data_IF_742359265549
#
_entry.id   IF_742359265549
#
_cell.length_a   1.000
_cell.length_b   1.000
_cell.length_c   1.000
_cell.angle_alpha   90.00
_cell.angle_beta   90.00
_cell.angle_gamma   90.00
#
_symmetry.space_group_name_H-M   'P 1'
#
loop_
_entity.id
_entity.type
_entity.pdbx_description
1 polymer ?
#
# COMPACT_ATOMS: atom_id res chain seq x y z
N UNK A 1 -24.31 40.56 21.52
CA UNK A 1 -24.02 40.04 20.09
C UNK A 1 -23.49 38.84 20.16
N UNK A 2 -23.37 37.37 20.28
CA UNK A 2 -22.79 36.22 20.48
C UNK A 2 -21.94 36.04 19.40
N UNK A 3 -20.35 36.57 19.39
CA UNK A 3 -20.20 35.75 17.67
C UNK A 3 -19.42 34.72 18.12
N UNK A 4 -19.74 33.69 16.79
CA UNK A 4 -20.01 32.43 16.78
C UNK A 4 -18.23 32.11 17.13
N UNK A 5 -17.64 30.90 17.30
CA UNK A 5 -16.19 30.71 17.23
C UNK A 5 -15.69 29.92 15.81
N UNK A 6 -15.03 31.13 15.09
CA UNK A 6 -14.58 30.74 13.58
C UNK A 6 -13.63 29.51 14.29
N UNK A 7 -13.34 28.43 13.27
CA UNK A 7 -12.26 27.68 13.42
C UNK A 7 -11.08 28.27 12.65
N UNK A 8 -9.97 28.61 13.38
CA UNK A 8 -8.96 29.07 12.90
C UNK A 8 -8.15 30.30 12.50
N UNK A 9 -9.08 31.45 13.23
CA UNK A 9 -8.20 33.03 12.99
C UNK A 9 -8.16 33.65 14.45
N UNK A 10 -6.97 34.22 14.76
CA UNK A 10 -6.51 34.78 15.81
C UNK A 10 -7.64 35.19 17.04
N UNK A 11 -8.12 34.94 18.09
CA UNK A 11 -8.95 35.25 18.68
C UNK A 11 -8.80 36.57 18.94
N UNK A 12 -9.34 37.70 18.44
CA UNK A 12 -9.77 39.26 19.18
C UNK A 12 -10.10 38.83 20.38
N UNK A 13 -9.43 39.35 21.69
CA UNK A 13 -9.78 39.47 23.04
C UNK A 13 -9.91 41.22 23.51
N UNK A 14 -11.04 41.10 23.91
CA UNK A 14 -11.22 43.00 24.48
C UNK A 14 -10.33 43.72 24.86
N UNK A 15 -10.29 44.74 25.17
CA UNK A 15 -8.94 45.52 25.90
C UNK A 15 -9.85 45.02 27.71
N UNK A 16 -8.84 44.79 28.51
CA UNK A 16 -9.43 44.26 29.58
C UNK A 16 -8.15 44.99 30.88
N UNK A 17 -8.43 46.66 31.43
CA UNK A 17 -7.65 47.34 32.04
C UNK A 17 -7.32 46.29 33.21
N UNK A 18 -6.13 46.39 34.38
CA UNK A 18 -5.27 45.51 34.95
C UNK A 18 -6.17 45.47 36.14
N UNK A 19 -6.80 44.76 36.87
CA UNK A 19 -7.57 44.47 37.78
C UNK A 19 -9.33 44.53 37.46
N UNK A 20 -9.51 44.64 36.77
CA UNK A 20 -11.18 44.37 36.26
C UNK A 20 -11.64 43.29 37.07
N UNK A 21 -12.75 43.38 37.59
CA UNK A 21 -13.33 42.25 38.53
C UNK A 21 -14.40 41.95 36.79
N UNK A 22 -14.03 40.57 36.37
CA UNK A 22 -14.86 39.58 35.33
C UNK A 22 -15.84 38.56 35.81
N UNK A 23 -17.34 38.70 35.08
CA UNK A 23 -18.04 37.73 35.73
C UNK A 23 -17.88 36.63 35.17
N UNK A 24 -18.14 35.70 36.14
CA UNK A 24 -18.02 34.04 35.72
C UNK A 24 -19.40 33.44 34.90
N UNK A 25 -18.95 33.45 33.58
CA UNK A 25 -20.49 33.06 32.58
C UNK A 25 -20.54 31.49 32.68
N UNK A 26 -19.42 30.80 32.71
CA UNK A 26 -19.36 29.36 32.59
C UNK A 26 -17.89 28.50 33.21
N UNK A 27 -18.52 27.41 34.06
CA UNK A 27 -17.43 26.72 34.01
C UNK A 27 -17.88 25.16 33.15
N UNK A 28 -16.30 25.12 32.09
CA UNK A 28 -16.75 23.75 31.75
C UNK A 28 -15.36 22.94 32.11
N UNK A 29 -15.43 21.79 32.41
CA UNK A 29 -14.79 20.80 33.04
C UNK A 29 -14.44 19.81 31.63
N UNK A 30 -13.09 19.80 31.15
CA UNK A 30 -12.70 19.14 29.66
C UNK A 30 -11.39 18.25 30.15
N UNK A 31 -11.90 16.40 29.92
CA UNK A 31 -11.17 16.35 30.26
C UNK A 31 -10.01 15.56 29.03
N UNK A 32 -9.13 16.06 28.93
CA UNK A 32 -7.80 15.65 27.97
C UNK A 32 -6.88 14.57 28.40
N UNK A 33 -6.14 13.60 27.33
CA UNK A 33 -5.73 12.63 26.86
C UNK A 33 -4.17 13.19 26.67
N UNK A 34 -3.26 12.40 26.84
CA UNK A 34 -1.82 12.59 25.92
C UNK A 34 -2.01 11.49 24.62
N UNK A 35 -2.28 11.87 23.67
CA UNK A 35 -1.59 11.48 22.53
C UNK A 35 -0.65 10.98 22.20
N UNK A 36 -0.35 9.06 21.45
CA UNK A 36 0.50 9.18 21.12
C UNK A 36 1.38 9.87 19.43
N UNK A 37 3.25 10.09 19.48
CA UNK A 37 2.78 10.69 18.41
C UNK A 37 2.54 9.77 17.15
N UNK A 38 2.17 11.18 15.84
CA UNK A 38 1.58 10.23 14.83
C UNK A 38 2.26 9.97 13.92
N UNK A 39 1.65 8.82 13.52
CA UNK A 39 2.63 7.87 12.56
C UNK A 39 2.22 9.01 11.23
N UNK A 40 3.69 8.64 10.54
CA UNK A 40 3.95 9.67 9.53
C UNK A 40 2.79 9.20 8.25
N UNK A 41 2.99 10.53 7.34
CA UNK A 41 2.11 9.98 6.12
C UNK A 41 3.51 10.07 5.40
N UNK A 42 3.61 9.39 4.14
CA UNK A 42 4.27 9.83 2.76
C UNK A 42 5.07 11.03 2.56
N UNK A 43 4.12 12.16 2.80
CA UNK A 43 4.54 13.43 2.82
C UNK A 43 5.79 13.54 3.79
N UNK A 44 5.17 13.28 4.91
CA UNK A 44 6.16 13.32 6.40
C UNK A 44 7.19 12.80 6.34
N UNK A 45 7.18 11.63 5.54
CA UNK A 45 8.10 10.55 5.88
C UNK A 45 9.22 11.28 4.63
N UNK A 46 9.23 11.40 3.69
CA UNK A 46 9.72 12.49 2.60
C UNK A 46 10.46 13.23 3.57
N UNK A 47 9.32 14.26 4.48
CA UNK A 47 10.29 15.58 4.54
C UNK A 47 11.17 15.06 5.63
N UNK A 48 10.89 14.03 6.91
CA UNK A 48 11.94 13.45 7.92
C UNK A 48 13.08 13.26 7.02
N UNK A 49 12.89 12.31 5.90
CA UNK A 49 14.24 11.53 5.00
C UNK A 49 15.11 12.82 4.39
N UNK A 50 14.62 13.84 4.16
CA UNK A 50 15.16 15.17 3.67
C UNK A 50 15.86 15.70 4.90
N UNK A 51 15.12 16.07 6.02
CA UNK A 51 15.74 16.77 7.68
C UNK A 51 16.90 15.97 7.72
N UNK A 52 16.79 14.39 7.93
CA UNK A 52 17.80 13.51 8.18
C UNK A 52 19.16 13.23 7.03
N UNK A 53 18.87 14.01 5.87
CA UNK A 53 19.92 13.88 4.46
C UNK A 53 19.75 12.60 4.00
N UNK A 54 18.79 11.87 4.30
CA UNK A 54 18.96 10.09 3.76
C UNK A 54 17.98 10.49 2.55
N UNK A 55 18.99 10.12 1.34
CA UNK A 55 18.43 10.15 -0.30
C UNK A 55 18.07 11.45 -0.96
N UNK A 56 17.39 11.58 -1.76
CA UNK A 56 17.81 13.02 -2.44
C UNK A 56 16.49 12.82 -3.16
N UNK A 57 16.03 14.50 -3.93
CA UNK A 57 14.83 14.25 -4.81
C UNK A 57 14.46 13.33 -5.50
N UNK A 58 15.22 12.30 -5.97
CA UNK A 58 15.23 11.52 -7.16
C UNK A 58 14.77 10.06 -6.98
N UNK A 59 15.08 9.92 -5.35
CA UNK A 59 15.17 8.50 -4.91
C UNK A 59 14.10 8.61 -3.73
N UNK A 60 13.24 9.52 -3.39
CA UNK A 60 12.44 9.51 -2.09
C UNK A 60 11.10 8.29 -2.76
N UNK A 61 10.37 8.93 -3.89
CA UNK A 61 9.36 8.15 -4.33
C UNK A 61 9.58 6.36 -4.14
N UNK A 62 11.00 6.44 -5.11
CA UNK A 62 11.48 5.00 -5.13
C UNK A 62 11.57 4.12 -3.96
N UNK A 63 11.93 4.84 -2.96
CA UNK A 63 12.44 4.39 -2.06
C UNK A 63 10.76 3.82 -0.69
N UNK A 64 9.94 4.98 -1.30
CA UNK A 64 8.57 4.49 -0.14
C UNK A 64 7.97 4.03 -1.23
N UNK A 65 8.01 3.65 -2.70
CA UNK A 65 7.52 2.21 -3.18
C UNK A 65 8.12 0.99 -2.76
N UNK A 66 9.55 0.84 -2.78
CA UNK A 66 10.15 -0.62 -2.73
C UNK A 66 9.94 -0.77 -1.45
N UNK A 67 9.76 0.25 -0.03
CA UNK A 67 9.49 -0.46 1.13
C UNK A 67 7.86 -0.92 1.26
N UNK A 68 7.36 -0.44 0.21
CA UNK A 68 5.65 -0.77 0.41
C UNK A 68 5.83 -2.04 -0.50
N UNK A 69 6.02 -2.18 -1.73
CA UNK A 69 6.45 -3.43 -2.26
C UNK A 69 6.85 -4.46 -1.78
N UNK A 70 7.76 -4.21 -0.72
CA UNK A 70 8.00 -6.09 -0.04
C UNK A 70 7.53 -5.67 0.84
N UNK A 71 6.54 -5.43 1.68
CA UNK A 71 5.24 -5.36 2.27
C UNK A 71 6.19 -5.10 3.76
N UNK A 72 7.02 -4.09 4.03
CA UNK A 72 7.91 -3.59 5.11
C UNK A 72 6.78 -2.65 5.70
N UNK A 73 6.21 -1.78 4.87
CA UNK A 73 5.16 -0.57 5.48
C UNK A 73 3.57 -1.35 4.48
N UNK A 74 2.88 -1.21 5.30
CA UNK A 74 1.36 -0.94 4.62
C UNK A 74 0.98 0.48 5.40
N UNK A 75 -0.37 0.59 4.55
CA UNK A 75 -1.05 1.91 4.56
C UNK A 75 -2.13 1.70 5.09
N UNK A 76 -2.47 2.19 6.11
CA UNK A 76 -3.71 2.03 7.05
C UNK A 76 -4.11 3.47 7.60
N UNK A 77 -5.16 3.51 6.52
CA UNK A 77 -6.09 4.86 6.08
C UNK A 77 -4.86 5.32 5.19
N UNK A 78 -4.70 6.69 5.64
CA UNK A 78 -3.53 7.99 5.25
C UNK A 78 -1.97 7.63 5.60
N UNK A 79 -2.01 6.70 7.00
CA UNK A 79 -0.82 6.96 7.43
C UNK A 79 0.41 5.20 7.10
N UNK A 80 1.49 5.33 7.12
CA UNK A 80 2.04 4.44 7.25
C UNK A 80 2.32 3.42 8.35
N UNK A 81 2.24 2.28 8.45
CA UNK A 81 2.62 1.31 9.34
C UNK A 81 3.31 0.14 8.95
N UNK A 82 4.33 -0.14 10.45
CA UNK A 82 5.43 -0.99 9.58
C UNK A 82 4.32 -2.82 10.00
N UNK A 83 4.89 -3.36 9.10
CA UNK A 83 4.22 -4.87 8.70
C UNK A 83 5.33 -5.31 10.25
N UNK A 84 4.42 -6.78 10.34
CA UNK A 84 5.67 -7.41 11.19
C UNK A 84 6.78 -8.02 10.13
N UNK A 85 6.77 -8.33 9.41
CA UNK A 85 7.91 -8.54 8.29
C UNK A 85 9.24 -6.95 8.40
N UNK A 86 8.58 -6.32 8.17
CA UNK A 86 8.97 -4.63 8.80
C UNK A 86 9.70 -4.86 9.60
N UNK A 87 9.27 -5.11 11.08
CA UNK A 87 9.91 -5.17 12.38
C UNK A 87 10.93 -6.28 12.49
N UNK A 88 10.52 -7.62 11.94
CA UNK A 88 11.87 -8.81 12.28
C UNK A 88 12.69 -8.04 11.46
N UNK A 89 12.60 -7.67 9.99
CA UNK A 89 13.97 -7.43 9.21
C UNK A 89 14.60 -6.71 9.93
N UNK A 90 14.20 -5.22 10.08
CA UNK A 90 14.79 -4.11 10.99
C UNK A 90 15.53 -4.56 11.93
N UNK A 91 15.00 -5.83 12.73
CA UNK A 91 15.47 -5.66 14.37
C UNK A 91 16.72 -6.53 14.12
N UNK A 92 16.50 -7.22 12.77
CA UNK A 92 17.58 -8.46 12.38
C UNK A 92 18.94 -7.49 11.88
N UNK A 93 18.76 -6.59 11.08
CA UNK A 93 19.07 -6.13 10.37
C UNK A 93 20.28 -4.86 11.21
N UNK A 94 19.61 -4.18 11.84
CA UNK A 94 20.14 -3.49 13.17
C UNK A 94 21.14 -4.00 14.29
N UNK A 95 20.93 -5.25 14.45
CA UNK A 95 21.52 -6.54 15.25
C UNK A 95 22.94 -7.06 14.82
N UNK A 96 22.91 -6.70 13.60
CA UNK A 96 23.87 -7.67 12.84
C UNK A 96 25.13 -6.47 11.97
N UNK A 97 24.16 -5.66 11.51
CA UNK A 97 24.51 -3.96 10.84
C UNK A 97 24.76 -2.92 11.92
N UNK A 98 25.05 -2.99 12.66
CA UNK A 98 24.67 -1.27 13.57
C UNK A 98 25.54 -0.38 13.07
N UNK A 99 26.49 -0.57 12.60
CA UNK A 99 27.29 0.46 11.82
C UNK A 99 26.91 1.50 10.30
N UNK A 100 26.29 0.51 9.82
CA UNK A 100 26.10 0.68 8.75
C UNK A 100 24.33 1.14 8.73
N UNK A 101 23.71 0.64 9.36
CA UNK A 101 22.19 0.83 9.29
C UNK A 101 21.57 2.17 10.24
N UNK A 102 22.98 2.99 10.58
CA UNK A 102 22.50 4.31 11.33
C UNK A 102 21.89 5.63 10.15
N UNK A 103 20.90 6.65 10.17
CA UNK A 103 20.99 7.65 9.76
C UNK A 103 22.75 8.48 9.04
N UNK A 104 23.26 8.46 10.30
CA UNK A 104 24.15 9.29 9.92
C UNK A 104 25.24 8.61 8.84
N UNK A 105 25.13 7.50 9.07
CA UNK A 105 25.87 6.73 7.33
C UNK A 105 25.64 7.00 6.23
N UNK A 106 23.86 6.41 6.80
CA UNK A 106 23.02 6.58 5.23
C UNK A 106 23.38 7.76 4.33
N UNK A 107 23.54 9.38 5.28
CA UNK A 107 23.30 10.28 5.11
C UNK A 107 24.78 10.79 4.31
N UNK A 108 25.99 10.60 5.34
CA UNK A 108 27.31 10.38 5.03
C UNK A 108 27.74 9.96 3.46
N UNK A 109 27.39 8.63 3.18
CA UNK A 109 27.14 7.79 1.68
C UNK A 109 26.50 8.91 0.59
N UNK A 110 25.48 9.33 0.57
CA UNK A 110 24.45 10.48 -0.20
C UNK A 110 26.03 11.49 -0.26
N UNK A 111 26.11 12.00 0.51
CA UNK A 111 27.25 13.11 0.50
C UNK A 111 28.30 13.08 -0.44
N UNK A 112 29.08 11.47 0.01
CA UNK A 112 30.14 10.75 -1.01
C UNK A 112 29.78 10.40 -1.95
N UNK A 113 28.19 10.37 -2.33
CA UNK A 113 27.90 10.35 -3.88
C UNK A 113 28.29 11.68 -4.75
N UNK A 114 27.66 12.49 -4.04
CA UNK A 114 27.80 14.08 -4.46
C UNK A 114 28.92 14.36 -4.59
N UNK A 115 30.22 13.99 -3.74
CA UNK A 115 31.48 14.24 -3.78
C UNK A 115 32.45 13.80 -5.46
N UNK A 116 31.60 12.46 -5.33
CA UNK A 116 32.15 11.56 -6.59
C UNK A 116 32.03 12.43 -7.91
N UNK A 117 30.59 12.80 -7.58
CA UNK A 117 29.89 13.65 -8.72
C UNK A 117 31.16 14.93 -9.17
N UNK A 118 31.05 15.44 -8.04
CA UNK A 118 32.16 16.34 -7.89
C UNK A 118 33.49 16.40 -8.59
N UNK A 119 33.45 15.36 -8.52
CA UNK A 119 35.26 15.19 -9.10
C UNK A 119 36.29 14.93 -7.59
N UNK A 120 35.56 15.26 -6.25
CA UNK A 120 36.20 15.27 -5.02
C UNK A 120 36.91 13.96 -4.86
N UNK A 121 36.07 12.84 -5.06
CA UNK A 121 36.67 11.33 -4.54
C UNK A 121 36.31 10.38 -5.46
N UNK A 122 37.43 9.40 -5.63
CA UNK A 122 37.40 8.23 -6.24
C UNK A 122 36.16 7.34 -6.17
N UNK A 123 35.74 7.20 -6.97
CA UNK A 123 34.43 5.97 -7.05
C UNK A 123 34.55 4.60 -6.58
N UNK A 124 36.07 4.23 -6.79
CA UNK A 124 36.93 2.90 -6.75
C UNK A 124 36.96 3.03 -5.21
N UNK A 125 38.10 4.10 -4.82
CA UNK A 125 38.05 4.14 -3.53
C UNK A 125 36.92 4.47 -2.45
N UNK A 126 35.75 5.09 -2.63
CA UNK A 126 34.97 5.77 -1.86
C UNK A 126 34.39 4.05 -1.37
N UNK A 127 33.60 3.06 -2.88
CA UNK A 127 33.59 1.78 -2.64
C UNK A 127 34.44 0.59 -2.21
N UNK A 128 35.98 0.82 -2.66
CA UNK A 128 36.49 -0.54 -1.15
C UNK A 128 36.11 0.21 0.15
N UNK A 129 36.52 1.45 0.39
CA UNK A 129 36.40 1.97 2.31
C UNK A 129 34.86 1.30 2.36
N UNK A 130 33.87 1.14 1.55
CA UNK A 130 32.87 0.46 2.62
C UNK A 130 32.64 -0.93 1.97
N UNK A 131 33.33 -1.31 1.08
CA UNK A 131 32.89 -3.05 0.99
C UNK A 131 34.43 -3.56 1.95
N UNK A 132 34.94 -3.20 2.11
CA UNK A 132 36.52 -4.29 2.96
C UNK A 132 35.56 -4.33 4.61
N UNK A 133 35.30 -3.18 5.05
CA UNK A 133 34.70 -3.47 6.14
C UNK A 133 33.30 -4.30 6.29
N UNK A 134 31.99 -3.88 5.24
CA UNK A 134 30.64 -4.85 5.00
C UNK A 134 31.01 -6.36 5.36
N UNK A 135 32.04 -6.41 4.14
CA UNK A 135 32.18 -8.08 3.98
C UNK A 135 32.82 -8.63 5.00
N UNK A 136 33.47 -8.14 5.83
CA UNK A 136 33.23 -8.76 6.97
C UNK A 136 32.66 -9.04 8.35
N UNK A 137 31.53 -7.88 8.23
CA UNK A 137 30.46 -7.94 9.02
C UNK A 137 29.21 -8.85 8.43
N UNK A 138 29.36 -9.16 6.96
CA UNK A 138 28.43 -10.14 5.97
C UNK A 138 28.90 -11.52 6.48
N UNK A 139 29.96 -11.78 6.55
CA UNK A 139 31.00 -13.05 6.96
C UNK A 139 30.70 -13.41 7.95
N UNK A 140 30.57 -12.56 9.04
CA UNK A 140 29.79 -12.52 10.39
C UNK A 140 28.69 -12.85 10.91
N UNK A 141 27.85 -12.12 9.94
CA UNK A 141 26.20 -11.98 10.05
C UNK A 141 25.98 -13.70 9.28
N UNK A 142 26.43 -14.00 7.84
CA UNK A 142 26.37 -15.15 7.89
C UNK A 142 26.53 -16.39 8.69
N UNK A 143 26.83 -16.60 9.61
CA UNK A 143 27.44 -16.92 10.75
C UNK A 143 26.53 -17.20 12.27
N UNK A 144 26.25 -15.68 12.53
CA UNK A 144 25.51 -15.59 13.64
C UNK A 144 24.05 -15.34 13.93
N UNK A 145 23.31 -14.93 12.69
CA UNK A 145 22.41 -14.45 11.75
C UNK A 145 21.31 -15.78 12.35
N UNK A 146 20.50 -15.22 13.17
CA UNK A 146 19.28 -16.11 13.06
C UNK A 146 18.59 -16.73 11.97
N UNK A 147 18.45 -17.77 11.86
CA UNK A 147 17.55 -18.40 10.54
C UNK A 147 16.22 -17.99 10.70
N UNK A 148 15.56 -17.15 10.52
CA UNK A 148 13.73 -17.15 10.78
C UNK A 148 13.11 -17.77 10.30
N UNK A 149 13.47 -17.65 8.88
CA UNK A 149 12.71 -18.99 7.84
C UNK A 149 12.48 -20.54 8.75
N UNK A 150 13.76 -20.49 9.00
CA UNK A 150 13.56 -22.17 9.94
C UNK A 150 12.65 -22.13 10.86
N UNK A 151 12.89 -21.25 11.77
CA UNK A 151 11.82 -21.27 12.94
C UNK A 151 10.20 -21.18 12.79
N UNK A 152 10.24 -22.01 13.39
CA UNK A 152 8.45 -22.99 13.53
C UNK A 152 7.89 -22.43 14.92
N UNK A 153 6.84 -21.79 15.29
CA UNK A 153 6.15 -21.47 16.26
C UNK A 153 4.84 -22.40 15.91
N UNK A 154 4.86 -23.55 16.76
CA UNK A 154 3.92 -24.17 17.33
C UNK A 154 2.44 -23.27 17.79
N UNK A 155 1.13 -23.99 17.41
CA UNK A 155 0.29 -22.90 17.33
C UNK A 155 -0.97 -23.86 18.58
N UNK A 156 -0.31 -25.17 18.86
CA UNK A 156 -1.06 -26.26 19.09
C UNK A 156 -2.45 -26.63 18.67
N UNK A 157 -2.72 -26.21 17.71
CA UNK A 157 -4.30 -26.70 16.67
C UNK A 157 -3.43 -27.84 15.96
N UNK A 158 -4.72 -28.87 15.43
CA UNK A 158 -4.05 -29.85 14.50
C UNK A 158 -4.90 -29.72 13.51
N UNK A 159 -4.05 -29.57 12.61
CA UNK A 159 -4.75 -29.86 11.25
C UNK A 159 -5.91 -30.19 10.38
N UNK A 160 -7.13 -30.15 10.00
CA UNK A 160 -8.55 -30.37 10.21
C UNK A 160 -8.13 -31.45 8.93
N UNK A 161 -7.11 -31.50 7.91
CA UNK A 161 -6.90 -32.85 6.95
C UNK A 161 -6.39 -33.93 7.62
N UNK A 162 -5.77 -33.77 8.33
CA UNK A 162 -4.57 -34.98 8.54
C UNK A 162 -4.12 -35.06 10.27
N UNK A 163 -4.74 -34.73 11.36
CA UNK A 163 -4.69 -34.59 12.30
C UNK A 163 -3.40 -34.50 12.96
N UNK A 164 -2.35 -33.80 12.53
CA UNK A 164 -0.66 -33.35 12.60
C UNK A 164 -0.56 -32.07 13.01
N UNK A 165 -0.14 -31.59 13.83
CA UNK A 165 0.18 -30.16 14.28
C UNK A 165 0.17 -29.26 13.25
N UNK A 166 -0.42 -27.58 13.56
CA UNK A 166 -0.22 -26.91 12.38
C UNK A 166 1.14 -26.33 13.10
N UNK A 167 1.50 -25.34 12.36
CA UNK A 167 2.85 -24.76 12.52
C UNK A 167 2.61 -23.40 11.85
N UNK A 168 3.43 -21.90 12.49
CA UNK A 168 3.53 -20.91 11.98
C UNK A 168 4.85 -20.95 11.17
N UNK A 169 4.68 -20.85 9.84
CA UNK A 169 5.85 -20.46 8.63
C UNK A 169 5.92 -18.98 8.37
N UNK A 170 7.23 -18.16 8.25
CA UNK A 170 7.06 -17.40 7.58
C UNK A 170 7.11 -17.33 5.79
N UNK A 171 6.10 -16.92 4.70
CA UNK A 171 5.87 -16.55 3.92
C UNK A 171 6.27 -15.49 3.03
N UNK A 172 5.97 -14.96 1.97
CA UNK A 172 5.86 -14.10 1.13
C UNK A 172 5.27 -13.09 1.70
N UNK A 173 3.74 -13.27 2.34
CA UNK A 173 2.74 -12.57 2.81
C UNK A 173 3.01 -12.22 4.08
N UNK A 174 3.83 -12.23 4.32
CA UNK A 174 3.76 -12.72 5.95
C UNK A 174 3.51 -13.70 6.77
N UNK A 175 3.60 -14.21 7.82
CA UNK A 175 3.27 -15.45 9.12
C UNK A 175 2.22 -15.92 8.58
N UNK A 176 2.04 -17.35 8.26
CA UNK A 176 0.88 -18.39 7.85
C UNK A 176 1.05 -19.41 8.67
N UNK A 177 0.03 -20.08 8.77
CA UNK A 177 -0.18 -21.47 9.40
C UNK A 177 -0.53 -22.33 8.43
N UNK A 178 0.33 -23.86 8.66
CA UNK A 178 0.66 -24.81 7.70
C UNK A 178 1.26 -26.01 8.67
N UNK A 179 0.31 -26.77 7.79
CA UNK A 179 0.23 -28.53 8.70
C UNK A 179 2.08 -28.69 8.86
N UNK A 180 2.30 -29.34 9.83
CA UNK A 180 3.73 -30.16 9.84
C UNK A 180 3.89 -31.33 9.04
N UNK A 181 3.04 -32.21 8.57
CA UNK A 181 3.02 -33.07 7.35
C UNK A 181 3.53 -32.55 6.20
N UNK A 182 4.14 -31.25 5.81
CA UNK A 182 4.26 -30.83 4.45
C UNK A 182 5.76 -31.63 4.13
N UNK A 183 5.96 -32.58 3.02
CA UNK A 183 4.88 -32.24 2.06
C UNK A 183 3.73 -33.06 1.20
N UNK A 184 3.39 -34.20 2.49
CA UNK A 184 2.27 -35.28 2.25
C UNK A 184 1.04 -34.27 2.41
N UNK A 185 0.89 -33.13 3.41
CA UNK A 185 -0.26 -32.49 3.68
C UNK A 185 -0.16 -30.98 3.14
N UNK A 186 -0.49 -30.51 2.40
CA UNK A 186 -0.43 -29.20 2.13
C UNK A 186 -1.54 -28.41 2.33
N UNK A 187 -1.64 -28.53 3.59
CA UNK A 187 -3.00 -27.90 4.38
C UNK A 187 -2.63 -26.46 4.79
N UNK A 188 -2.89 -24.64 4.22
CA UNK A 188 -2.21 -23.91 5.09
C UNK A 188 -3.66 -22.75 5.64
N UNK A 189 -3.46 -21.66 6.41
CA UNK A 189 -4.57 -21.33 6.77
C UNK A 189 -3.75 -20.03 6.57
N UNK A 190 -4.02 -18.77 6.70
CA UNK A 190 -4.03 -17.56 6.89
C UNK A 190 -3.93 -16.97 8.78
N UNK A 191 -3.04 -16.45 8.77
CA UNK A 191 -2.90 -16.24 10.30
C UNK A 191 -3.53 -14.74 10.34
N UNK A 192 -4.79 -14.66 10.43
CA UNK A 192 -5.69 -13.46 10.73
C UNK A 192 -5.25 -12.80 11.96
N UNK A 193 -4.77 -11.61 11.75
CA UNK A 193 -4.89 -10.26 12.67
C UNK A 193 -6.03 -10.26 13.23
N UNK A 194 -6.00 -10.27 15.10
CA UNK A 194 -7.20 -10.42 15.48
C UNK A 194 -8.54 -9.28 15.43
N UNK A 195 -8.96 -9.79 14.60
CA UNK A 195 -10.73 -9.52 14.63
C UNK A 195 -11.73 -10.80 14.97
N UNK A 196 -11.59 -11.15 16.26
CA UNK A 196 -12.08 -12.00 15.92
C UNK A 196 -13.36 -11.94 15.53
N UNK A 197 -13.48 -13.16 14.80
CA UNK A 197 -14.44 -14.17 13.99
C UNK A 197 -13.62 -14.85 12.83
N UNK A 198 -13.84 -16.31 13.04
CA UNK A 198 -13.35 -17.07 11.90
C UNK A 198 -13.79 -17.09 10.45
N UNK A 199 -13.94 -16.34 9.56
CA UNK A 199 -13.96 -16.16 8.13
C UNK A 199 -13.40 -15.51 7.97
N UNK A 200 -12.51 -15.85 6.91
CA UNK A 200 -11.65 -14.92 6.21
C UNK A 200 -12.09 -13.60 5.64
N UNK A 201 -11.07 -12.27 5.63
CA UNK A 201 -11.38 -11.40 5.93
C UNK A 201 -12.51 -11.39 4.76
N UNK A 202 -13.82 -10.23 5.30
CA UNK A 202 -14.62 -10.32 4.17
C UNK A 202 -14.23 -9.46 3.32
N UNK A 203 -14.57 -9.69 2.30
CA UNK A 203 -14.59 -9.27 1.04
C UNK A 203 -15.60 -8.06 0.90
N UNK A 204 -15.24 -6.88 0.78
CA UNK A 204 -16.82 -6.04 0.96
C UNK A 204 -17.62 -6.81 -0.34
N UNK A 205 -19.00 -7.04 0.46
CA UNK A 205 -20.32 -7.59 -0.22
C UNK A 205 -20.16 -6.79 -1.53
N UNK A 206 -20.22 -7.61 -2.66
CA UNK A 206 -20.38 -6.43 -3.75
C UNK A 206 -21.86 -6.57 -4.00
N UNK A 207 -22.51 -5.62 -4.83
CA UNK A 207 -23.85 -5.53 -5.32
C UNK A 207 -23.85 -6.75 -6.69
N UNK A 208 -25.11 -7.70 -6.24
CA UNK A 208 -24.71 -8.98 -7.08
C UNK A 208 -25.43 -10.27 -6.30
N UNK A 209 -25.89 -11.20 -6.63
CA UNK A 209 -26.08 -12.30 -6.43
C UNK A 209 -24.81 -13.51 -7.57
N UNK A 210 -24.54 -14.35 -7.18
CA UNK A 210 -23.99 -15.22 -7.86
C UNK A 210 -24.73 -15.99 -9.04
N UNK A 211 -24.20 -16.17 -10.15
CA UNK A 211 -25.08 -16.77 -11.51
C UNK A 211 -25.52 -17.94 -10.91
N UNK A 212 -24.38 -18.93 -10.37
CA UNK A 212 -24.50 -20.30 -9.93
C UNK A 212 -24.79 -20.64 -8.88
N UNK A 213 -24.69 -20.35 -7.97
CA UNK A 213 -25.19 -20.42 -6.45
C UNK A 213 -26.44 -19.63 -5.87
N UNK A 214 -26.55 -18.21 -6.51
CA UNK A 214 -27.82 -17.52 -6.06
C UNK A 214 -27.10 -16.34 -4.55
N UNK A 215 -25.34 -17.03 -3.99
CA UNK A 215 -25.29 -16.37 -2.88
C UNK A 215 -24.70 -15.29 -3.08
N UNK A 216 -24.29 -14.41 -1.88
CA UNK A 216 -23.45 -13.27 -2.28
C UNK A 216 -22.24 -13.36 -2.73
N UNK A 217 -22.02 -12.11 -3.65
CA UNK A 217 -20.90 -12.26 -4.05
C UNK A 217 -19.25 -11.84 -3.07
N UNK A 218 -18.18 -11.36 -3.15
CA UNK A 218 -17.21 -11.33 -2.48
C UNK A 218 -15.89 -10.54 -3.59
N UNK A 219 -15.55 -9.46 -3.21
CA UNK A 219 -14.31 -9.21 -3.56
C UNK A 219 -13.23 -9.34 -2.73
N UNK A 220 -12.37 -10.53 -3.72
CA UNK A 220 -10.97 -11.07 -3.52
C UNK A 220 -9.95 -10.46 -3.92
N UNK A 221 -8.68 -10.55 -3.10
CA UNK A 221 -7.44 -10.62 -3.53
C UNK A 221 -6.45 -11.03 -4.08
N UNK A 222 -6.70 -11.53 -5.74
CA UNK A 222 -5.54 -12.37 -6.23
C UNK A 222 -4.09 -11.97 -7.07
N UNK A 223 -3.30 -12.97 -7.20
CA UNK A 223 -2.58 -12.70 -8.30
C UNK A 223 -2.32 -11.76 -9.75
N UNK A 224 -3.46 -11.75 -10.02
CA UNK A 224 -3.94 -10.68 -11.11
C UNK A 224 -4.48 -9.56 -10.70
N UNK A 225 -4.89 -8.83 -9.57
CA UNK A 225 -5.71 -8.32 -8.97
C UNK A 225 -6.83 -9.26 -8.28
N UNK A 226 -7.86 -7.74 -7.94
CA UNK A 226 -8.82 -7.78 -7.50
C UNK A 226 -9.80 -8.91 -8.21
N UNK A 227 -10.72 -9.77 -7.63
CA UNK A 227 -11.50 -10.62 -8.51
C UNK A 227 -12.72 -10.46 -7.50
N UNK A 228 -14.04 -11.35 -8.37
CA UNK A 228 -15.42 -11.21 -7.42
C UNK A 228 -15.47 -12.81 -7.34
N UNK A 229 -15.87 -13.42 -6.35
CA UNK A 229 -16.11 -14.93 -6.20
C UNK A 229 -17.40 -14.81 -5.26
N UNK A 230 -17.92 -16.51 -5.37
CA UNK A 230 -18.65 -16.91 -4.67
C UNK A 230 -18.54 -16.76 -3.18
N UNK A 231 -19.34 -16.68 -2.14
CA UNK A 231 -19.25 -16.76 -0.75
C UNK A 231 -19.10 -17.65 -0.67
N UNK A 232 -19.79 -18.79 -1.19
CA UNK A 232 -20.04 -20.22 -0.63
C UNK A 232 -18.48 -21.01 -1.39
N UNK A 233 -17.20 -20.67 -1.78
CA UNK A 233 -16.17 -20.85 -1.88
C UNK A 233 -15.55 -22.23 -0.77
N UNK A 234 -15.30 -23.03 -1.09
CA UNK A 234 -15.03 -23.85 -1.82
C UNK A 234 -16.15 -24.73 -2.56
N UNK A 235 -17.62 -24.82 -2.19
CA UNK A 235 -18.63 -25.29 -3.09
C UNK A 235 -19.18 -24.73 -4.35
N UNK A 236 -18.91 -23.59 -4.21
CA UNK A 236 -19.57 -23.18 -5.82
C UNK A 236 -17.85 -22.62 -5.63
N UNK A 237 -17.48 -22.29 -7.41
CA UNK A 237 -16.33 -22.20 -7.87
C UNK A 237 -15.92 -20.70 -8.66
N UNK A 238 -17.39 -19.97 -8.45
CA UNK A 238 -17.58 -19.02 -9.69
C UNK A 238 -16.60 -18.16 -9.08
N UNK A 239 -15.97 -17.43 -10.21
CA UNK A 239 -15.39 -16.36 -10.34
C UNK A 239 -15.47 -15.32 -11.22
N UNK A 240 -15.37 -13.90 -11.08
CA UNK A 240 -15.64 -13.14 -12.58
C UNK A 240 -14.19 -11.80 -12.40
N UNK A 241 -13.89 -11.13 -13.03
CA UNK A 241 -12.65 -10.14 -13.05
C UNK A 241 -13.81 -9.26 -13.07
N UNK A 242 -13.48 -8.34 -12.40
CA UNK A 242 -13.85 -6.81 -12.08
C UNK A 242 -13.84 -6.53 -13.24
N UNK A 243 -15.00 -6.35 -13.95
CA UNK A 243 -15.22 -5.41 -15.25
C UNK A 243 -15.78 -3.99 -14.63
N UNK A 244 -15.25 -2.95 -15.67
CA UNK A 244 -15.65 -1.60 -15.35
C UNK A 244 -17.18 -1.42 -15.33
N UNK A 245 -18.22 -2.32 -16.39
CA UNK A 245 -19.68 -2.31 -16.92
C UNK A 245 -19.15 -1.75 -18.23
N UNK A 246 -17.76 -0.91 -19.06
CA UNK A 246 -18.60 -0.55 -19.82
C UNK A 246 -18.01 -1.45 -21.20
N UNK A 247 -19.00 -1.10 -22.06
CA UNK A 247 -18.95 -2.24 -23.30
C UNK A 247 -17.78 -1.96 -24.31
N UNK A 248 -17.23 -2.54 -24.87
CA UNK A 248 -15.82 -2.75 -25.90
C UNK A 248 -16.08 -1.83 -27.35
N UNK A 249 -15.28 -0.83 -27.19
CA UNK A 249 -15.81 -0.10 -28.29
C UNK A 249 -15.08 -0.61 -29.59
N UNK A 250 -14.82 -1.81 -29.82
CA UNK A 250 -14.46 -2.33 -31.23
C UNK A 250 -15.90 -2.89 -31.52
N UNK A 251 -16.58 -2.45 -33.24
CA UNK A 251 -17.28 -2.69 -33.99
C UNK A 251 -17.58 -4.48 -33.97
N UNK A 252 -18.47 -4.72 -33.17
CA UNK A 252 -19.10 -5.98 -33.49
C UNK A 252 -18.59 -6.58 -32.08
N UNK A 253 -17.53 -6.41 -31.20
CA UNK A 253 -17.44 -7.11 -29.75
C UNK A 253 -18.29 -7.22 -28.72
N UNK A 254 -18.99 -8.22 -28.11
CA UNK A 254 -20.06 -8.30 -27.29
C UNK A 254 -19.19 -7.86 -25.56
N UNK A 255 -17.76 -7.95 -25.57
CA UNK A 255 -16.60 -8.15 -24.48
C UNK A 255 -17.07 -6.46 -23.68
N UNK A 256 -16.71 -7.00 -22.63
CA UNK A 256 -16.27 -5.75 -21.51
C UNK A 256 -15.00 -5.08 -21.13
N UNK A 257 -14.75 -4.06 -21.11
CA UNK A 257 -13.58 -3.65 -20.67
C UNK A 257 -13.14 -3.99 -19.08
N UNK A 258 -12.50 -4.91 -19.09
CA UNK A 258 -11.54 -5.47 -17.41
C UNK A 258 -10.09 -4.78 -17.40
N UNK A 259 -9.49 -4.28 -16.61
CA UNK A 259 -8.19 -4.34 -15.81
C UNK A 259 -7.52 -5.56 -15.88
N UNK A 260 -6.27 -5.48 -16.52
CA UNK A 260 -4.87 -6.46 -16.25
C UNK A 260 -4.00 -5.75 -16.18
N UNK A 261 -2.91 -6.79 -15.39
CA UNK A 261 -1.45 -6.12 -15.53
C UNK A 261 -0.07 -6.69 -16.10
N UNK A 262 0.13 -5.88 -16.89
CA UNK A 262 1.77 -6.26 -17.53
C UNK A 262 2.51 -6.73 -17.05
N UNK A 263 3.56 -7.48 -17.66
CA UNK A 263 4.79 -7.91 -17.34
C UNK A 263 5.23 -7.08 -16.21
N UNK A 264 5.23 -5.88 -16.38
CA UNK A 264 6.28 -4.91 -15.50
C UNK A 264 5.12 -4.08 -14.19
N UNK A 265 3.96 -4.81 -14.31
CA UNK A 265 3.12 -3.93 -13.10
C UNK A 265 2.04 -3.35 -13.53
N UNK A 266 2.47 -2.45 -14.03
CA UNK A 266 1.09 -1.51 -15.07
C UNK A 266 -0.03 -2.27 -14.86
N UNK A 267 -0.85 -1.68 -14.38
CA UNK A 267 -2.42 -2.01 -15.13
C UNK A 267 -2.72 -1.26 -16.06
N UNK A 268 -3.22 -2.19 -17.27
CA UNK A 268 -3.98 -1.69 -18.92
C UNK A 268 -5.31 -2.24 -18.66
N UNK A 269 -6.23 -1.68 -19.21
CA UNK A 269 -7.74 -1.87 -18.82
C UNK A 269 -8.06 -2.41 -21.10
N UNK A 270 -8.04 -4.12 -20.78
CA UNK A 270 -8.22 -4.65 -22.55
C UNK A 270 -9.92 -5.52 -22.42
N UNK A 271 -10.13 -5.82 -23.42
CA UNK A 271 -11.44 -6.42 -23.50
C UNK A 271 -11.28 -8.14 -22.86
N UNK A 272 -12.46 -8.07 -22.28
CA UNK A 272 -12.87 -9.45 -21.52
C UNK A 272 -12.47 -10.42 -22.87
N UNK A 273 -13.05 -10.16 -23.99
CA UNK A 273 -13.23 -11.79 -24.98
C UNK A 273 -11.88 -11.22 -25.29
N UNK A 274 -10.56 -10.90 -25.44
CA UNK A 274 -9.36 -11.67 -25.72
C UNK A 274 -8.67 -12.47 -25.59
N UNK A 275 -8.20 -13.47 -26.91
CA UNK A 275 -7.55 -12.94 -27.68
C UNK A 275 -9.08 -12.14 -29.14
N UNK A 276 -9.83 -12.23 -29.50
CA UNK A 276 -10.61 -11.97 -30.42
C UNK A 276 -10.97 -11.00 -30.77
N UNK A 277 -11.12 -9.88 -29.45
CA UNK A 277 -10.52 -8.41 -29.57
C UNK A 277 -9.35 -7.74 -28.54
N UNK A 278 -8.88 -7.25 -29.82
CA UNK A 278 -6.82 -6.63 -29.02
C UNK A 278 -6.98 -5.31 -28.66
N UNK A 279 -8.39 -4.72 -28.14
CA UNK A 279 -8.75 -3.27 -27.66
C UNK A 279 -8.08 -3.31 -26.54
N UNK A 280 -6.94 -2.65 -25.93
CA UNK A 280 -6.17 -2.06 -24.88
C UNK A 280 -5.58 -0.48 -24.94
N UNK A 281 -6.44 0.36 -23.69
CA UNK A 281 -6.12 1.27 -23.27
C UNK A 281 -5.60 1.22 -21.72
N UNK A 282 -4.22 2.65 -21.81
CA UNK A 282 -3.60 2.52 -20.63
C UNK A 282 -3.98 3.58 -19.31
N UNK A 283 -5.29 4.10 -19.87
CA UNK A 283 -5.68 5.06 -18.77
C UNK A 283 -7.03 4.72 -19.20
N UNK A 284 -7.60 4.73 -17.72
CA UNK A 284 -9.10 4.06 -16.74
C UNK A 284 -9.86 4.45 -17.78
N UNK A 285 -11.15 3.64 -18.60
CA UNK A 285 -12.02 3.49 -19.22
C UNK A 285 -13.24 4.48 -17.87
N UNK A 286 -14.02 5.51 -18.44
CA UNK A 286 -15.05 5.98 -17.60
C UNK A 286 -16.57 5.56 -18.51
N UNK A 287 -17.44 5.16 -17.80
CA UNK A 287 -18.59 4.92 -18.97
C UNK A 287 -19.54 6.81 -18.79
N UNK A 288 -18.89 7.52 -19.47
CA UNK A 288 -19.44 8.86 -20.17
C UNK A 288 -19.51 8.61 -21.30
N UNK A 289 -19.90 8.78 -22.28
CA UNK A 289 -20.05 9.60 -23.61
C UNK A 289 -19.74 10.85 -23.88
N UNK A 290 -18.96 10.96 -24.80
CA UNK A 290 -18.19 12.33 -25.30
C UNK A 290 -19.49 13.07 -25.83
N UNK A 291 -19.38 14.18 -25.43
CA UNK A 291 -20.57 15.29 -25.64
C UNK A 291 -19.95 16.21 -27.39
N UNK A 292 -18.76 15.83 -28.01
CA UNK A 292 -18.62 16.29 -28.92
C UNK A 292 -18.44 15.52 -29.87
N UNK A 293 -18.30 14.39 -29.47
CA UNK A 293 -17.79 13.64 -30.89
C UNK A 293 -18.91 11.66 -30.64
N UNK A 294 -20.01 11.90 -29.77
CA UNK A 294 -20.38 10.78 -29.18
C UNK A 294 -19.60 9.24 -28.96
N UNK A 295 -18.19 9.30 -28.33
CA UNK A 295 -17.39 8.21 -28.36
C UNK A 295 -18.00 7.73 -26.59
N UNK A 296 -18.05 6.04 -26.75
CA UNK A 296 -18.44 5.21 -25.96
C UNK A 296 -18.22 5.36 -24.41
N UNK A 297 -16.52 5.94 -24.16
CA UNK A 297 -16.16 6.20 -23.00
C UNK A 297 -15.17 7.12 -23.16
N UNK A 298 -15.18 8.31 -21.65
CA UNK A 298 -13.80 9.22 -21.50
C UNK A 298 -12.70 8.17 -20.80
N UNK A 299 -11.65 8.97 -20.83
CA UNK A 299 -10.07 8.15 -20.37
C UNK A 299 -9.94 9.22 -18.96
N UNK A 300 -9.78 8.58 -17.88
CA UNK A 300 -9.48 9.76 -16.69
C UNK A 300 -7.86 9.79 -16.81
N UNK A 301 -7.42 10.56 -16.98
CA UNK A 301 -5.92 11.51 -16.77
C UNK A 301 -5.88 12.49 -15.67
N UNK A 302 -4.96 11.90 -15.19
CA UNK A 302 -4.66 12.88 -14.10
C UNK A 302 -3.04 13.54 -14.40
N UNK A 303 -3.08 14.74 -13.91
CA UNK A 303 -2.11 16.10 -14.48
C UNK A 303 -1.98 16.40 -12.95
N UNK A 304 -0.76 16.89 -12.49
CA UNK A 304 -0.05 17.76 -11.39
C UNK A 304 -0.63 18.72 -11.16
N UNK A 305 -0.79 19.86 -12.14
CA UNK A 305 -1.40 21.54 -12.19
C UNK A 305 -3.00 21.09 -12.20
N UNK A 306 -3.56 20.26 -12.59
CA UNK A 306 -4.76 20.30 -12.64
C UNK A 306 -5.85 19.52 -12.46
N UNK A 307 -5.34 18.31 -11.61
CA UNK A 307 -5.94 17.24 -10.70
C UNK A 307 -6.28 16.31 -12.05
N UNK A 308 -7.34 15.62 -11.94
CA UNK A 308 -8.01 15.18 -12.45
C UNK A 308 -8.98 15.30 -13.23
N UNK A 309 -8.88 14.71 -15.00
CA UNK A 309 -9.71 15.09 -15.81
C UNK A 309 -10.18 13.80 -16.53
N UNK A 310 -11.35 13.98 -17.11
CA UNK A 310 -12.03 13.07 -18.16
C UNK A 310 -11.56 13.23 -19.69
N UNK A 311 -10.37 13.09 -20.33
CA UNK A 311 -10.65 13.13 -22.03
C UNK A 311 -10.88 11.95 -23.15
N UNK A 312 -11.49 12.76 -23.75
CA UNK A 312 -11.63 11.88 -24.88
C UNK A 312 -10.79 11.62 -25.71
N UNK A 313 -10.86 9.61 -26.15
CA UNK A 313 -9.47 9.47 -26.67
C UNK A 313 -9.43 9.96 -28.18
N UNK A 314 -10.30 10.33 -28.23
CA UNK A 314 -10.57 10.49 -29.79
C UNK A 314 -10.78 12.51 -30.56
N UNK A 315 -11.69 12.86 -29.65
CA UNK A 315 -11.85 13.91 -30.11
C UNK A 315 -10.98 15.06 -28.91
N UNK A 316 -10.43 14.99 -28.04
CA UNK A 316 -9.39 15.19 -27.28
C UNK A 316 -9.95 16.04 -25.83
N UNK A 317 -11.81 16.27 -26.31
CA UNK A 317 -12.58 17.02 -25.35
C UNK A 317 -11.88 16.83 -23.86
N UNK A 318 -11.71 17.72 -23.01
CA UNK A 318 -11.27 17.54 -21.74
C UNK A 318 -13.04 18.34 -21.07
N UNK A 319 -13.23 17.42 -19.75
CA UNK A 319 -13.98 17.54 -18.81
C UNK A 319 -13.19 17.18 -17.73
N UNK A 320 -13.09 18.68 -16.98
CA UNK A 320 -12.68 19.18 -15.50
C UNK A 320 -13.41 18.38 -14.38
N UNK A 321 -13.12 17.38 -13.60
CA UNK A 321 -13.96 16.68 -12.29
C UNK A 321 -13.19 17.83 -11.83
N UNK A 322 -14.36 19.29 -11.44
CA UNK A 322 -13.54 19.82 -10.06
C UNK A 322 -14.56 19.05 -9.37
N UNK A 323 -13.23 18.63 -8.16
CA UNK A 323 -13.91 18.60 -6.56
C UNK A 323 -14.76 19.55 -6.16
N UNK A 324 -16.09 19.35 -5.82
CA UNK A 324 -16.84 19.58 -4.47
C UNK A 324 -16.58 19.39 -3.60
#
# INVERSE_FOLDING_TARGET
EVSEPGRGGDRILPDLPEGQALKLNRITPEQHFTQPPPRYTEALLVKELEDQGVGRPSTYASIISVIKDRDYLRTEGKRLAPSELGFLINDLLIENFPDIMTTEFTARMEDQLDEIEDGKVNWIQALKTFYEPFKTDLEQAEQKMRDVKGEVEETGEDCEKCGKPMIIKWGRFGKFMACSGYPECKNTRDLGKDNGDGKGTPGEEVEGTCDECGSPLLMKIGRFGKFIACSQYPDCKFTKPISLGIPCPEEGCKGEISPRRSKKGRTFYGCSEYPKCKFVSWDKPVDEECPECKHAFLVEKWKKDEGMSLVCPKCRFKKSTAAA
#
